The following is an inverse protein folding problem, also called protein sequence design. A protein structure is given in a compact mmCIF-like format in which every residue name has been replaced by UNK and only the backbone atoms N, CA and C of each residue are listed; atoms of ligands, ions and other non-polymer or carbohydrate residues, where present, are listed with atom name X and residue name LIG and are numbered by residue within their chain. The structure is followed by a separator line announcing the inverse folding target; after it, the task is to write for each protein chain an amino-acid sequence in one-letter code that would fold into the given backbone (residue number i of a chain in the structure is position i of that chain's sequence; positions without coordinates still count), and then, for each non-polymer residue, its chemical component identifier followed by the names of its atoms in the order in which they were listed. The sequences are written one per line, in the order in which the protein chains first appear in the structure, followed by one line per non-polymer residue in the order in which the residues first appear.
data_IF_191459028729
#
_entry.id   IF_191459028729
#
_cell.length_a   1.000
_cell.length_b   1.000
_cell.length_c   1.000
_cell.angle_alpha   90.00
_cell.angle_beta   90.00
_cell.angle_gamma   90.00
#
_symmetry.space_group_name_H-M   'P 1'
#
loop_
_entity.id
_entity.type
_entity.pdbx_description
1 polymer ?
#
# COMPACT_ATOMS: atom_id res chain seq x y z
N UNK A 1 -16.81 9.96 26.40
CA UNK A 1 -16.15 8.84 26.61
C UNK A 1 -14.30 9.45 27.22
N UNK A 2 -14.17 8.86 28.47
CA UNK A 2 -12.32 9.47 28.80
C UNK A 2 -11.69 9.68 27.68
N UNK A 3 -10.70 9.91 27.84
CA UNK A 3 -9.00 10.40 26.97
C UNK A 3 -8.50 8.62 26.18
N UNK A 4 -8.71 7.91 28.02
CA UNK A 4 -8.01 6.71 27.09
C UNK A 4 -9.29 5.75 26.72
N UNK A 5 -10.49 5.88 26.99
CA UNK A 5 -11.34 5.15 25.89
C UNK A 5 -11.14 5.72 24.63
N UNK A 6 -11.06 6.96 24.57
CA UNK A 6 -10.81 7.36 22.75
C UNK A 6 -9.50 6.47 21.94
N UNK A 7 -8.54 6.79 23.06
CA UNK A 7 -7.30 6.14 22.59
C UNK A 7 -7.08 5.00 22.34
N UNK A 8 -8.03 3.82 22.69
CA UNK A 8 -8.57 2.86 22.68
C UNK A 8 -8.87 2.52 21.04
N UNK A 9 -10.04 2.81 21.36
CA UNK A 9 -10.92 2.81 19.84
C UNK A 9 -9.89 3.67 18.45
N UNK A 10 -8.99 4.34 18.84
CA UNK A 10 -8.61 5.17 17.58
C UNK A 10 -7.37 4.07 17.53
N UNK A 11 -6.32 3.22 18.54
CA UNK A 11 -5.89 1.89 18.03
C UNK A 11 -6.68 1.60 17.58
N UNK A 12 -7.16 0.07 17.87
CA UNK A 12 -8.64 -0.19 17.62
C UNK A 12 -9.16 -0.43 15.78
N UNK A 13 -9.27 0.99 15.72
CA UNK A 13 -9.83 1.81 14.06
C UNK A 13 -8.33 1.46 13.00
N UNK A 14 -7.39 2.05 13.65
CA UNK A 14 -5.84 1.84 13.21
C UNK A 14 -5.32 0.28 12.43
N UNK A 15 -5.89 -0.73 13.59
CA UNK A 15 -5.44 -1.94 13.24
C UNK A 15 -6.65 -2.11 12.30
N UNK A 16 -7.94 -2.16 12.59
CA UNK A 16 -9.14 -2.19 11.68
C UNK A 16 -8.57 -2.06 10.03
N UNK A 17 -8.04 -0.60 9.82
CA UNK A 17 -7.65 0.04 8.96
C UNK A 17 -6.31 -0.66 8.10
N UNK A 18 -5.21 -1.44 9.38
CA UNK A 18 -4.41 -1.88 8.55
C UNK A 18 -4.67 -3.64 7.44
N UNK A 19 -5.80 -4.32 8.71
CA UNK A 19 -6.37 -5.30 8.28
C UNK A 19 -7.05 -4.80 6.79
N UNK A 20 -7.82 -3.93 6.39
CA UNK A 20 -8.34 -3.39 5.59
C UNK A 20 -7.30 -2.75 4.41
N UNK A 21 -6.34 -2.81 4.72
CA UNK A 21 -5.09 -2.37 3.72
C UNK A 21 -4.61 -3.43 3.15
N UNK A 22 -4.32 -4.65 4.11
CA UNK A 22 -3.74 -5.69 4.04
C UNK A 22 -4.39 -6.65 2.97
N UNK A 23 -6.10 -6.80 3.24
CA UNK A 23 -6.98 -7.09 2.23
C UNK A 23 -7.07 -6.30 0.92
N UNK A 24 -7.30 -5.19 1.00
CA UNK A 24 -7.35 -4.59 -0.19
C UNK A 24 -5.76 -4.65 -1.02
N UNK A 25 -4.69 -4.41 -0.50
CA UNK A 25 -3.33 -4.66 -1.24
C UNK A 25 -2.73 -6.20 -1.44
N UNK A 26 -3.58 -7.01 -0.73
CA UNK A 26 -3.59 -8.45 -0.95
C UNK A 26 -2.90 -8.77 -2.41
N UNK A 27 -3.93 -7.76 -3.65
CA UNK A 27 -3.29 -8.20 -5.06
C UNK A 27 -1.85 -7.44 -5.26
N UNK A 28 -1.63 -7.17 -4.39
CA UNK A 28 0.18 -6.25 -4.63
C UNK A 28 1.14 -7.63 -4.86
N UNK A 29 0.56 -8.46 -3.53
CA UNK A 29 1.62 -9.11 -3.14
C UNK A 29 1.43 -10.58 -4.46
N UNK A 30 0.89 -10.32 -4.61
CA UNK A 30 0.21 -12.25 -5.29
C UNK A 30 -0.88 -12.17 -6.48
N UNK A 31 -1.72 -11.08 -7.24
CA UNK A 31 -1.96 -11.23 -8.70
C UNK A 31 -0.57 -11.53 -9.47
N UNK A 32 0.22 -11.53 -9.61
CA UNK A 32 1.19 -11.67 -10.78
C UNK A 32 1.54 -13.42 -10.48
N UNK A 33 1.61 -14.23 -8.87
CA UNK A 33 2.31 -15.16 -8.84
C UNK A 33 1.03 -16.13 -9.14
N UNK A 34 -0.36 -15.72 -8.75
CA UNK A 34 -1.48 -16.45 -8.96
C UNK A 34 -1.91 -16.65 -10.57
N UNK A 35 -1.49 -15.22 -11.21
CA UNK A 35 -1.78 -15.32 -12.95
C UNK A 35 -1.11 -16.20 -13.98
N UNK A 36 0.21 -16.01 -13.05
CA UNK A 36 1.28 -17.04 -13.88
C UNK A 36 1.23 -18.54 -13.49
N UNK A 37 0.02 -19.02 -12.37
CA UNK A 37 0.15 -20.25 -11.92
C UNK A 37 1.11 -20.94 -11.07
N UNK A 38 1.86 -20.33 -11.20
CA UNK A 38 3.08 -20.53 -10.12
C UNK A 38 2.63 -21.20 -8.58
N UNK A 39 1.97 -20.48 -7.78
CA UNK A 39 1.31 -20.52 -6.91
C UNK A 39 -0.45 -21.09 -6.81
N UNK A 40 -1.37 -21.66 -6.21
CA UNK A 40 -2.75 -21.67 -6.09
C UNK A 40 -2.61 -20.64 -5.12
N UNK A 41 -3.91 -19.90 -5.26
CA UNK A 41 -4.74 -18.35 -4.47
C UNK A 41 -4.58 -18.77 -3.36
N UNK A 42 -4.85 -19.83 -2.35
CA UNK A 42 -4.74 -19.60 -0.73
C UNK A 42 -3.32 -19.93 -0.92
N UNK A 43 -2.62 -20.61 -1.43
CA UNK A 43 -1.07 -20.93 -1.03
C UNK A 43 -0.33 -19.43 -1.45
N UNK A 44 -0.79 -18.73 -2.37
CA UNK A 44 -0.20 -17.50 -2.62
C UNK A 44 -0.73 -16.66 -1.32
N UNK A 45 -1.76 -16.20 -0.78
CA UNK A 45 -2.04 -15.12 0.19
C UNK A 45 -1.37 -15.69 1.49
N UNK A 46 -1.19 -17.27 1.82
CA UNK A 46 -0.64 -17.48 2.87
C UNK A 46 0.90 -16.89 2.88
N UNK A 47 1.62 -17.09 1.67
CA UNK A 47 3.04 -16.74 1.22
C UNK A 47 3.19 -15.39 1.80
N UNK A 48 2.52 -14.30 0.87
CA UNK A 48 2.33 -13.10 1.00
C UNK A 48 2.29 -12.64 2.07
N UNK A 49 1.54 -13.28 3.59
CA UNK A 49 0.82 -12.92 4.28
C UNK A 49 2.23 -13.06 5.76
N UNK A 50 2.98 -14.63 5.36
CA UNK A 50 3.84 -14.74 6.37
C UNK A 50 5.13 -13.61 5.42
N UNK A 51 5.37 -13.52 4.55
CA UNK A 51 6.47 -12.61 4.54
C UNK A 51 6.12 -11.05 4.81
N UNK A 52 5.20 -10.94 4.62
CA UNK A 52 4.05 -9.60 5.13
C UNK A 52 4.96 -9.43 6.41
N UNK A 53 4.42 -10.45 7.51
CA UNK A 53 4.80 -10.24 8.61
C UNK A 53 6.29 -10.56 9.39
N UNK A 54 6.97 -11.30 8.46
CA UNK A 54 8.63 -11.34 8.50
C UNK A 54 9.29 -9.55 8.10
N UNK A 55 8.16 -9.16 7.56
CA UNK A 55 9.06 -7.63 7.24
C UNK A 55 9.28 -6.92 8.72
N UNK A 56 8.53 -7.49 10.08
CA UNK A 56 8.53 -6.94 11.66
C UNK A 56 9.95 -6.90 12.06
N UNK A 57 10.51 -7.62 11.55
CA UNK A 57 11.83 -8.34 12.57
C UNK A 57 13.34 -7.49 11.38
N UNK A 58 12.61 -7.36 9.90
CA UNK A 58 13.90 -6.81 8.97
C UNK A 58 14.10 -5.58 8.64
N UNK A 59 13.26 -4.47 9.12
CA UNK A 59 13.42 -3.19 8.24
C UNK A 59 12.85 -2.50 9.64
N UNK A 60 13.54 -1.07 9.70
CA UNK A 60 13.25 -0.02 10.79
C UNK A 60 12.04 0.65 10.24
N UNK A 61 11.62 1.92 11.35
CA UNK A 61 10.18 1.94 11.34
C UNK A 61 10.20 3.86 10.37
N UNK A 62 11.53 4.08 9.78
CA UNK A 62 12.08 5.65 9.11
C UNK A 62 10.37 6.18 8.32
N UNK A 63 9.38 5.16 7.98
CA UNK A 63 8.17 5.65 6.89
C UNK A 63 7.11 5.96 8.12
N UNK A 64 6.89 5.08 9.13
CA UNK A 64 5.94 5.42 10.44
C UNK A 64 6.59 6.75 10.56
N UNK A 65 7.57 7.23 10.86
CA UNK A 65 7.72 8.86 11.46
C UNK A 65 7.40 9.78 10.55
N UNK A 66 7.44 9.73 9.16
CA UNK A 66 7.45 10.64 8.08
C UNK A 66 5.33 10.67 8.46
N UNK A 67 4.86 9.45 8.36
CA UNK A 67 3.18 9.67 8.05
C UNK A 67 2.86 10.71 9.50
N UNK A 68 3.33 10.08 10.95
CA UNK A 68 2.99 10.71 11.86
C UNK A 68 2.81 11.86 11.73
N UNK A 69 4.01 12.61 11.61
CA UNK A 69 4.61 13.80 11.89
C UNK A 69 4.29 15.43 10.69
N UNK A 70 4.36 14.53 9.96
CA UNK A 70 4.28 15.53 8.79
C UNK A 70 3.16 15.85 7.67
N UNK A 71 2.31 15.73 8.24
CA UNK A 71 0.94 15.88 7.20
C UNK A 71 -0.26 17.03 7.43
N UNK A 72 -0.07 16.80 9.03
CA UNK A 72 -1.22 17.75 9.49
C UNK A 72 -0.41 18.53 10.98
N UNK A 73 -0.79 19.67 11.35
CA UNK A 73 -0.19 20.22 12.39
C UNK A 73 -0.76 19.44 13.75
N UNK A 74 0.27 19.29 14.53
CA UNK A 74 -0.12 18.61 15.67
C UNK A 74 -1.28 19.06 16.43
N UNK A 75 -0.78 20.58 16.78
CA UNK A 75 -1.64 20.99 17.60
C UNK A 75 -3.28 20.90 16.83
N UNK A 76 -4.05 20.60 16.03
CA UNK A 76 -5.00 20.15 15.49
C UNK A 76 -5.17 18.69 15.45
N UNK A 77 -4.26 17.90 15.90
CA UNK A 77 -5.00 16.30 15.74
C UNK A 77 -5.36 16.10 16.89
N UNK A 78 -6.68 16.05 16.95
CA UNK A 78 -7.73 15.25 18.26
C UNK A 78 -8.18 13.96 17.38
N UNK A 79 -8.71 13.42 18.67
CA UNK A 79 -9.02 11.58 18.58
C UNK A 79 -10.27 11.87 17.06
N UNK A 80 -11.28 12.75 17.67
CA UNK A 80 -11.78 12.96 16.70
C UNK A 80 -11.85 13.15 15.06
N UNK A 81 -10.41 13.76 15.06
CA UNK A 81 -10.21 13.53 13.66
C UNK A 81 -9.50 12.21 12.82
N UNK A 82 -8.65 11.65 13.78
CA UNK A 82 -8.14 10.60 13.54
C UNK A 82 -8.94 9.84 13.39
N UNK A 83 -10.25 9.78 14.23
CA UNK A 83 -11.25 8.65 14.04
C UNK A 83 -12.37 8.71 12.94
N UNK A 84 -12.80 9.99 12.56
CA UNK A 84 -13.06 10.72 10.77
C UNK A 84 -12.07 10.08 9.52
N UNK A 85 -11.05 10.21 9.71
CA UNK A 85 -9.39 9.94 8.84
C UNK A 85 -9.54 8.27 8.78
N UNK A 86 -9.66 7.74 9.44
CA UNK A 86 -9.38 6.28 9.54
C UNK A 86 -10.39 6.24 9.31
N UNK A 87 -11.94 6.25 9.19
CA UNK A 87 -13.11 5.68 8.90
C UNK A 87 -13.52 5.90 7.34
N UNK A 88 -13.23 7.25 7.33
CA UNK A 88 -12.88 7.78 5.23
C UNK A 88 -12.27 7.03 4.91
N UNK A 89 -11.04 6.46 5.47
CA UNK A 89 -9.99 5.92 4.25
C UNK A 89 -10.32 4.27 4.63
N UNK A 90 -10.90 3.80 5.57
CA UNK A 90 -11.49 2.18 5.51
C UNK A 90 -12.93 2.28 4.99
N UNK A 91 -13.33 3.43 4.47
CA UNK A 91 -14.72 3.03 3.04
C UNK A 91 -14.41 3.60 2.37
N UNK A 92 -13.31 4.33 1.56
CA UNK A 92 -12.86 4.32 0.38
C UNK A 92 -12.02 2.84 0.23
N UNK A 93 -11.15 2.29 1.11
CA UNK A 93 -10.36 1.15 0.81
C UNK A 93 -11.74 0.25 0.22
N UNK A 94 -12.65 0.27 0.82
CA UNK A 94 -14.03 -0.90 0.71
C UNK A 94 -14.70 -0.75 -0.88
N UNK A 95 -14.66 0.57 -0.77
CA UNK A 95 -15.69 1.29 -1.99
C UNK A 95 -14.65 0.60 -3.43
N UNK A 96 -13.25 0.86 -3.11
CA UNK A 96 -12.90 0.12 -4.20
C UNK A 96 -12.38 -1.14 -4.06
N UNK A 97 -12.31 -1.73 -2.86
CA UNK A 97 -12.28 -3.50 -3.06
C UNK A 97 -13.20 -3.86 -3.80
N UNK A 98 -14.60 -3.47 -3.41
CA UNK A 98 -15.79 -3.88 -4.08
C UNK A 98 -16.20 -3.75 -5.79
N UNK A 99 -15.54 -2.36 -5.83
CA UNK A 99 -15.62 -2.17 -7.68
C UNK A 99 -13.99 -2.56 -7.94
N UNK A 100 -13.44 -3.57 -7.45
CA UNK A 100 -11.83 -3.99 -8.03
C UNK A 100 -11.34 -3.11 -8.54
N UNK A 101 -11.12 -2.00 -7.86
CA UNK A 101 -9.89 -0.99 -8.60
C UNK A 101 -9.14 -1.32 -7.77
N UNK A 102 -7.72 -1.24 -8.29
CA UNK A 102 -6.16 -1.35 -7.51
C UNK A 102 -5.95 0.26 -7.04
N UNK A 103 -6.27 0.76 -5.77
CA UNK A 103 -6.15 1.65 -5.21
C UNK A 103 -5.02 1.83 -4.65
N UNK A 104 -4.98 2.92 -4.24
CA UNK A 104 -3.81 3.01 -3.01
C UNK A 104 -4.10 3.62 -1.74
N UNK A 105 -3.91 2.53 -0.66
CA UNK A 105 -4.39 2.61 0.51
C UNK A 105 -3.91 3.83 1.57
N UNK A 106 -2.53 3.89 1.16
CA UNK A 106 -1.81 5.22 1.75
C UNK A 106 -2.55 6.26 1.64
N UNK A 107 -2.76 6.49 -0.44
CA UNK A 107 -3.66 7.49 -0.45
C UNK A 107 -4.94 7.95 0.46
N UNK A 108 -5.59 6.55 0.28
CA UNK A 108 -6.63 6.57 1.24
C UNK A 108 -6.68 6.82 2.28
N UNK A 109 -5.58 6.82 3.28
CA UNK A 109 -5.25 7.15 4.33
C UNK A 109 -4.96 9.13 4.82
N UNK A 110 -4.10 9.21 3.92
CA UNK A 110 -3.52 10.53 3.52
C UNK A 110 -5.09 11.52 2.76
N UNK A 111 -5.71 11.06 2.42
CA UNK A 111 -7.23 12.12 2.37
C UNK A 111 -7.81 11.90 3.09
N UNK A 112 -8.40 10.68 3.80
CA UNK A 112 -9.38 10.33 4.97
C UNK A 112 -8.75 11.30 5.70
N UNK A 113 -7.71 11.05 6.36
CA UNK A 113 -7.16 11.75 7.43
C UNK A 113 -6.94 13.75 7.29
N UNK A 114 -6.00 13.99 6.11
CA UNK A 114 -6.70 15.19 5.59
C UNK A 114 -7.59 15.64 5.53
N UNK A 115 -8.43 15.29 5.03
CA UNK A 115 -10.13 15.91 4.57
C UNK A 115 -10.51 16.01 5.84
N UNK A 116 -10.70 14.90 7.01
CA UNK A 116 -10.98 15.46 8.26
C UNK A 116 -10.57 16.89 8.98
N UNK A 117 -8.86 16.60 9.09
CA UNK A 117 -8.35 18.10 9.48
C UNK A 117 -8.89 18.94 8.81
N UNK A 118 -9.15 19.16 7.55
CA UNK A 118 -9.48 20.48 7.06
C UNK A 118 -10.96 20.85 7.41
N UNK A 119 -11.69 19.72 7.37
CA UNK A 119 -13.41 19.99 8.04
C UNK A 119 -13.35 20.48 9.64
N UNK A 120 -12.51 20.48 10.70
CA UNK A 120 -12.24 20.38 11.48
C UNK A 120 -11.46 21.97 12.09
N UNK A 121 -10.44 22.82 10.84
CA UNK A 121 -9.78 23.79 11.26
C UNK A 121 -9.32 24.47 9.94
N UNK A 122 -9.78 23.73 8.43
CA UNK A 122 -9.34 24.86 7.42
C UNK A 122 -8.39 24.01 6.60
N UNK A 123 -8.39 24.36 5.29
CA UNK A 123 -6.89 24.29 4.90
C UNK A 123 -5.67 24.34 5.36
N UNK A 124 -5.46 25.23 6.86
CA UNK A 124 -4.41 25.95 7.01
C UNK A 124 -3.87 24.22 8.12
N UNK A 125 -4.83 23.70 8.32
CA UNK A 125 -4.57 22.79 9.03
C UNK A 125 -3.73 21.66 8.37
N UNK A 126 -3.22 22.02 7.02
CA UNK A 126 -2.13 20.81 6.23
C UNK A 126 -0.88 21.23 6.11
N UNK A 127 0.13 20.64 6.56
CA UNK A 127 1.71 20.66 6.50
C UNK A 127 1.92 20.47 4.79
N UNK A 128 2.13 21.64 4.39
CA UNK A 128 2.25 21.63 2.83
C UNK A 128 3.34 20.55 2.11
N UNK A 129 4.86 21.23 3.44
CA UNK A 129 6.14 20.36 3.12
C UNK A 129 6.20 18.65 3.20
N UNK A 130 4.52 18.10 4.39
CA UNK A 130 4.43 17.13 4.29
C UNK A 130 3.95 16.33 2.94
N UNK A 131 3.08 17.06 2.23
CA UNK A 131 2.48 16.68 0.99
C UNK A 131 3.07 16.53 -0.36
N UNK A 132 4.21 17.69 -0.55
CA UNK A 132 4.85 17.20 -1.62
C UNK A 132 5.47 15.87 -2.09
N UNK A 133 6.58 15.51 -1.37
CA UNK A 133 6.74 14.16 -1.16
C UNK A 133 5.58 13.36 -1.52
N UNK A 134 4.68 13.14 -1.01
CA UNK A 134 3.98 11.54 -1.46
C UNK A 134 2.94 12.07 -2.98
N UNK A 135 2.48 13.27 -2.68
CA UNK A 135 2.22 13.64 -4.13
C UNK A 135 3.07 13.41 -5.45
N UNK A 136 4.25 13.68 -4.81
CA UNK A 136 5.19 13.69 -6.70
C UNK A 136 5.70 11.94 -6.41
N UNK A 137 5.57 11.15 -5.36
CA UNK A 137 5.39 9.80 -5.74
C UNK A 137 3.96 9.00 -6.06
N UNK A 138 2.89 9.62 -6.09
CA UNK A 138 1.97 9.07 -7.08
C UNK A 138 2.29 9.14 -8.36
N UNK A 139 2.66 10.05 -8.96
CA UNK A 139 3.52 9.96 -10.12
C UNK A 139 4.83 9.20 -10.60
N UNK A 140 5.62 9.61 -9.87
CA UNK A 140 6.89 8.85 -9.62
C UNK A 140 7.04 7.47 -9.71
N UNK A 141 6.33 6.80 -8.47
CA UNK A 141 6.29 5.22 -8.01
C UNK A 141 6.11 4.31 -9.19
N UNK A 142 4.72 4.89 -10.21
CA UNK A 142 4.53 3.42 -11.08
C UNK A 142 5.30 4.04 -12.52
N UNK A 143 6.34 5.21 -12.47
CA UNK A 143 7.14 5.84 -13.98
C UNK A 143 8.22 4.54 -13.24
N UNK A 144 8.95 4.53 -12.07
CA UNK A 144 10.19 4.24 -11.68
C UNK A 144 9.80 2.43 -11.67
N UNK A 145 8.65 1.98 -11.05
CA UNK A 145 8.43 0.39 -11.49
C UNK A 145 8.30 -0.06 -12.90
N UNK A 146 7.66 0.84 -13.94
CA UNK A 146 7.91 0.93 -15.03
C UNK A 146 9.28 0.51 -15.39
N UNK A 147 9.84 1.58 -15.45
CA UNK A 147 11.15 1.70 -16.14
C UNK A 147 12.20 0.15 -15.45
N UNK A 148 12.11 0.51 -13.84
CA UNK A 148 12.71 -1.09 -13.04
C UNK A 148 12.32 -1.91 -13.95
N UNK A 149 11.13 -2.39 -13.86
CA UNK A 149 10.62 -3.69 -14.73
C UNK A 149 10.82 -3.98 -16.22
N UNK A 150 10.91 -2.58 -16.93
CA UNK A 150 11.33 -2.65 -18.23
C UNK A 150 12.88 -3.38 -18.38
N UNK A 151 14.24 -2.71 -17.52
CA UNK A 151 15.14 -2.92 -17.20
C UNK A 151 15.39 -4.26 -16.91
N UNK A 152 14.73 -4.85 -15.69
CA UNK A 152 15.27 -6.27 -15.07
C UNK A 152 14.49 -7.25 -16.54
N UNK A 153 13.47 -6.78 -17.14
CA UNK A 153 13.28 -7.63 -18.14
C UNK A 153 13.99 -7.63 -19.56
N UNK A 154 14.71 -6.48 -19.79
CA UNK A 154 16.18 -6.66 -21.04
C UNK A 154 17.02 -7.60 -20.39
N UNK A 155 17.48 -7.40 -19.04
CA UNK A 155 18.93 -7.67 -18.97
C UNK A 155 18.52 -9.20 -18.53
N UNK A 156 17.33 -9.37 -18.01
CA UNK A 156 17.31 -11.10 -17.38
C UNK A 156 16.93 -11.71 -18.98
N UNK A 157 16.24 -10.86 -19.57
CA UNK A 157 16.16 -11.54 -21.10
C UNK A 157 17.28 -12.29 -22.24
N UNK A 158 18.35 -11.32 -22.21
CA UNK A 158 19.60 -11.13 -22.45
C UNK A 158 19.91 -12.65 -21.77
N UNK A 159 20.36 -12.45 -20.47
CA UNK A 159 21.04 -13.38 -19.96
C UNK A 159 20.45 -14.69 -20.23
N UNK A 160 19.32 -15.00 -20.18
CA UNK A 160 18.40 -16.87 -20.68
C UNK A 160 18.55 -17.11 -21.96
N UNK A 161 18.97 -15.90 -22.92
CA UNK A 161 18.78 -15.69 -24.59
C UNK A 161 19.12 -17.45 -25.51
N UNK A 162 20.20 -17.97 -24.66
CA UNK A 162 20.97 -19.15 -25.01
C UNK A 162 20.27 -20.53 -24.61
N UNK A 163 18.75 -20.04 -23.82
CA UNK A 163 18.38 -21.43 -23.01
C UNK A 163 17.25 -21.68 -23.61
N UNK A 164 16.79 -22.83 -23.84
CA UNK A 164 15.27 -23.39 -24.09
C UNK A 164 14.57 -22.70 -23.13
N UNK A 165 13.27 -21.98 -23.96
CA UNK A 165 12.53 -22.28 -23.56
C UNK A 165 11.74 -22.64 -22.31
N UNK A 166 11.29 -24.07 -22.15
CA UNK A 166 10.83 -25.31 -21.00
C UNK A 166 12.06 -24.78 -19.63
N UNK A 167 13.32 -24.92 -19.81
CA UNK A 167 14.28 -24.79 -19.01
C UNK A 167 13.81 -23.23 -18.34
N UNK A 168 14.34 -22.39 -19.47
CA UNK A 168 13.40 -20.59 -18.24
C UNK A 168 12.00 -20.80 -17.88
N UNK A 169 11.51 -21.72 -18.08
CA UNK A 169 9.97 -21.59 -17.54
C UNK A 169 10.27 -22.16 -16.60
N UNK A 170 10.81 -23.19 -16.21
CA UNK A 170 11.25 -24.42 -14.87
C UNK A 170 11.97 -23.21 -14.16
N UNK A 171 12.73 -22.51 -14.55
CA UNK A 171 13.48 -21.83 -13.37
C UNK A 171 13.03 -20.88 -12.92
N UNK A 172 12.23 -20.09 -13.82
CA UNK A 172 11.45 -19.01 -13.34
C UNK A 172 10.33 -18.97 -12.41
N UNK A 173 9.41 -19.86 -12.70
CA UNK A 173 8.65 -20.51 -11.35
C UNK A 173 9.07 -21.22 -10.33
N UNK A 174 10.56 -20.92 -9.82
CA UNK A 174 11.14 -20.76 -8.87
C UNK A 174 11.99 -19.62 -8.14
N UNK A 175 11.90 -18.99 -9.53
CA UNK A 175 12.71 -17.50 -9.25
C UNK A 175 11.58 -16.81 -8.81
N UNK A 176 10.52 -16.74 -9.24
CA UNK A 176 8.81 -15.97 -9.26
C UNK A 176 8.97 -16.43 -7.70
N UNK A 177 9.09 -17.64 -6.67
CA UNK A 177 8.65 -17.73 -5.33
C UNK A 177 9.57 -16.70 -4.39
N UNK A 178 10.48 -16.68 -5.07
CA UNK A 178 12.04 -15.63 -3.92
C UNK A 178 11.64 -14.13 -4.54
N UNK A 179 10.99 -13.70 -5.74
CA UNK A 179 11.07 -12.45 -5.93
C UNK A 179 9.47 -11.73 -5.10
N UNK A 180 8.43 -12.97 -5.19
CA UNK A 180 7.20 -12.43 -4.52
C UNK A 180 7.16 -12.82 -3.05
N UNK A 181 8.25 -13.56 -2.22
CA UNK A 181 8.87 -13.07 -1.21
C UNK A 181 9.58 -11.46 -0.60
N UNK A 182 10.09 -11.32 -1.51
CA UNK A 182 11.41 -9.98 -1.82
C UNK A 182 10.06 -8.68 -2.01
N UNK A 183 9.23 -9.51 -2.23
CA UNK A 183 8.43 -8.20 -2.80
C UNK A 183 6.94 -8.34 -1.52
N UNK A 184 6.29 -8.76 -1.19
CA UNK A 184 6.42 -9.16 0.13
C UNK A 184 6.59 -8.87 1.32
N UNK A 185 7.54 -8.50 1.22
CA UNK A 185 8.54 -7.98 2.31
C UNK A 185 9.03 -6.74 2.31
N UNK A 186 8.78 -5.99 1.01
CA UNK A 186 9.18 -4.63 0.98
C UNK A 186 8.19 -3.92 0.88
N UNK A 187 6.61 -4.70 0.36
CA UNK A 187 5.28 -4.25 1.02
C UNK A 187 4.70 -4.34 2.20
N UNK A 188 5.01 -4.98 3.09
CA UNK A 188 4.76 -5.50 4.38
C UNK A 188 5.50 -3.93 5.49
N UNK A 189 7.32 -3.80 4.61
CA UNK A 189 7.57 -2.48 5.41
C UNK A 189 6.92 -1.18 5.22
N UNK A 190 6.73 -1.14 3.86
CA UNK A 190 6.15 0.24 3.64
C UNK A 190 4.57 0.51 4.01
N UNK A 191 4.11 -0.74 4.01
CA UNK A 191 2.42 -0.71 4.48
C UNK A 191 1.79 -0.49 5.88
N UNK A 192 2.84 -1.67 6.42
CA UNK A 192 1.96 -1.39 7.92
C UNK A 192 2.68 -0.36 8.96
N UNK A 193 4.09 0.10 7.93
CA UNK A 193 4.51 1.37 9.04
C UNK A 193 3.61 2.67 9.26
N UNK A 194 2.48 2.84 8.45
CA UNK A 194 0.91 3.75 8.31
C UNK A 194 0.55 3.33 9.49
N UNK A 195 -0.08 2.62 9.88
CA UNK A 195 -0.74 2.48 11.43
C UNK A 195 0.18 2.91 12.36
N UNK A 196 1.21 2.39 12.11
CA UNK A 196 2.48 2.26 13.36
C UNK A 196 2.66 3.74 13.56
N UNK A 197 2.63 4.77 12.29
CA UNK A 197 2.33 6.04 12.71
C UNK A 197 1.51 6.71 13.49
N UNK A 198 0.08 6.36 12.95
CA UNK A 198 -1.11 6.69 13.32
C UNK A 198 -0.79 6.96 14.81
N UNK A 199 -0.89 4.98 15.39
CA UNK A 199 -0.91 5.19 16.72
C UNK A 199 -0.27 5.28 17.54
N UNK A 200 1.74 5.45 17.18
CA UNK A 200 2.43 6.07 17.84
C UNK A 200 2.21 7.56 18.04
N UNK A 201 2.10 8.40 16.95
CA UNK A 201 0.91 10.18 17.02
C UNK A 201 0.16 10.11 17.94
N UNK A 202 -1.04 9.33 18.31
CA UNK A 202 -1.70 9.15 19.38
C UNK A 202 -1.43 8.86 21.05
N UNK A 203 -0.31 8.10 20.78
CA UNK A 203 0.46 7.73 22.20
C UNK A 203 0.96 8.52 22.67
N UNK A 204 1.74 9.32 21.99
CA UNK A 204 2.56 10.80 22.01
C UNK A 204 1.19 11.90 22.32
N UNK A 205 0.66 12.05 21.57
CA UNK A 205 -0.34 12.90 21.98
C UNK A 205 -1.74 13.28 22.96
N UNK A 206 -1.78 11.47 23.52
CA UNK A 206 -2.09 10.95 24.97
C UNK A 206 -1.37 11.34 25.96
N UNK A 207 0.18 11.53 25.81
CA UNK A 207 1.02 11.20 26.34
C UNK A 207 1.22 10.33 27.42
N UNK A 208 1.20 9.21 27.04
CA UNK A 208 2.02 7.93 26.78
C UNK A 208 3.27 7.49 26.30
N UNK A 209 3.76 8.34 25.82
CA UNK A 209 5.45 7.95 25.17
C UNK A 209 5.91 9.60 25.03
N UNK A 210 7.02 10.06 25.53
CA UNK A 210 7.95 10.79 25.94
C UNK A 210 8.35 11.40 24.39
N UNK A 211 8.39 10.03 23.49
CA UNK A 211 9.56 10.50 22.25
C UNK A 211 8.37 9.73 21.15
N UNK A 212 8.73 9.85 20.06
CA UNK A 212 8.28 9.49 18.85
C UNK A 212 9.19 7.65 18.67
N UNK A 213 8.71 7.18 19.27
CA UNK A 213 10.10 5.91 19.12
C UNK A 213 8.66 4.57 19.03
N UNK A 214 8.60 4.07 17.90
CA UNK A 214 7.31 3.25 18.05
C UNK A 214 7.84 1.75 18.88
N UNK A 215 6.58 1.53 19.86
CA UNK A 215 6.90 0.33 20.68
C UNK A 215 6.62 -1.03 19.72
N UNK A 216 7.23 -1.76 19.99
CA UNK A 216 7.69 -3.44 19.75
C UNK A 216 6.15 -3.91 19.54
N UNK A 217 5.01 -3.45 20.00
CA UNK A 217 3.85 -4.11 20.51
C UNK A 217 2.98 -3.63 19.27
N UNK A 218 3.37 -2.00 18.58
CA UNK A 218 2.66 -1.69 18.01
C UNK A 218 3.10 -2.68 16.33
N UNK A 219 4.50 -2.63 16.45
CA UNK A 219 5.02 -2.67 15.46
C UNK A 219 3.87 -4.57 14.80
N UNK A 220 4.48 -5.67 15.89
CA UNK A 220 4.12 -6.36 15.78
C UNK A 220 2.03 -6.41 15.27
N UNK A 221 1.40 -5.78 16.18
CA UNK A 221 -0.05 -5.42 16.06
C UNK A 221 -0.49 -5.14 14.50
N UNK A 222 0.63 -4.24 13.86
CA UNK A 222 -0.18 -3.50 12.80
C UNK A 222 0.39 -4.96 11.87
N UNK A 223 1.70 -5.37 11.72
CA UNK A 223 1.63 -6.46 10.55
C UNK A 223 1.00 -7.68 10.77
N UNK A 224 0.65 -8.08 11.97
CA UNK A 224 -0.25 -9.37 12.29
C UNK A 224 -1.89 -8.57 11.49
N UNK A 225 -1.84 -7.68 12.23
CA UNK A 225 -3.51 -6.88 11.47
C UNK A 225 -3.78 -6.67 10.02
N UNK A 226 -2.12 -6.63 9.07
CA UNK A 226 -2.11 -6.57 7.24
C UNK A 226 -1.81 -7.80 6.90
N UNK A 227 -1.41 -8.90 7.93
CA UNK A 227 -0.81 -9.78 7.34
C UNK A 227 -2.28 -11.11 7.55
N UNK A 228 -3.14 -10.21 8.60
CA UNK A 228 -4.76 -11.48 8.74
C UNK A 228 -5.21 -10.49 7.61
N UNK A 229 -5.00 -9.33 7.01
CA UNK A 229 -5.88 -8.92 5.52
C UNK A 229 -5.63 -9.51 4.79
N UNK A 230 -4.17 -9.64 4.39
CA UNK A 230 -3.38 -10.35 2.95
C UNK A 230 -4.29 -11.64 2.53
N UNK A 231 -4.58 -12.24 4.28
CA UNK A 231 -5.11 -13.85 4.18
C UNK A 231 -6.12 -13.81 3.27
N UNK A 232 -7.31 -12.45 4.02
CA UNK A 232 -8.66 -12.40 3.24
C UNK A 232 -8.49 -12.69 1.87
N UNK A 233 -7.73 -11.52 0.99
CA UNK A 233 -7.58 -11.64 -0.20
C UNK A 233 -8.62 -10.93 -1.06
N UNK A 234 -7.82 -9.73 -2.30
CA UNK A 234 -9.06 -8.86 -2.56
C UNK A 234 -9.32 -9.46 -3.98
N UNK A 235 -9.86 -10.89 -3.68
CA UNK A 235 -10.10 -11.53 -5.35
C UNK A 235 -9.84 -10.62 -6.33
N UNK A 236 -11.38 -9.22 -6.44
CA UNK A 236 -11.78 -8.56 -7.37
C UNK A 236 -10.45 -7.96 -8.19
N UNK A 237 -9.80 -7.46 -7.34
CA UNK A 237 -8.23 -6.26 -7.15
C UNK A 237 -7.45 -7.63 -8.04
N UNK A 238 -6.86 -8.73 -7.51
CA UNK A 238 -6.36 -9.33 -7.91
C UNK A 238 -6.56 -9.98 -9.40
N UNK A 239 -7.93 -10.22 -9.91
CA UNK A 239 -8.05 -10.58 -11.31
C UNK A 239 -7.93 -9.33 -12.08
N UNK A 240 -7.86 -7.90 -11.50
CA UNK A 240 -7.99 -6.76 -11.95
C UNK A 240 -6.13 -6.83 -12.58
N UNK A 241 -5.36 -6.56 -11.52
CA UNK A 241 -4.12 -6.44 -11.72
C UNK A 241 -3.50 -8.02 -12.42
N UNK A 242 -3.93 -8.97 -12.38
CA UNK A 242 -2.97 -10.17 -12.84
C UNK A 242 -3.55 -10.57 -14.22
N UNK A 243 -4.85 -10.07 -13.99
CA UNK A 243 -5.20 -10.77 -15.57
C UNK A 243 -5.71 -9.85 -16.45
N UNK A 244 -6.00 -8.49 -15.99
CA UNK A 244 -6.77 -7.34 -16.64
C UNK A 244 -5.65 -5.99 -17.91
N UNK A 245 -4.58 -6.42 -16.92
CA UNK A 245 -3.43 -5.11 -17.81
C UNK A 245 -2.63 -6.38 -18.88
N UNK A 246 -2.16 -7.21 -18.71
CA UNK A 246 -1.58 -7.71 -19.36
C UNK A 246 -0.85 -9.18 -19.23
N UNK A 247 -1.12 -10.12 -20.65
CA UNK A 247 -0.73 -11.68 -19.31
C UNK A 247 0.80 -11.89 -19.64
N UNK A 248 0.80 -12.03 -18.03
CA UNK A 248 2.00 -12.35 -17.84
C UNK A 248 2.18 -14.02 -17.46
N UNK A 249 3.45 -14.58 -18.19
CA UNK A 249 4.24 -15.51 -17.37
C UNK A 249 5.54 -15.57 -16.42
N UNK A 250 5.62 -16.19 -15.88
CA UNK A 250 6.75 -16.69 -14.57
C UNK A 250 7.48 -15.53 -14.98
N UNK A 251 8.40 -15.91 -16.01
CA UNK A 251 9.27 -14.60 -16.51
C UNK A 251 8.92 -13.31 -15.96
N UNK A 252 7.82 -12.89 -16.39
CA UNK A 252 7.55 -11.42 -16.52
C UNK A 252 6.83 -11.29 -15.12
N UNK A 253 6.31 -12.21 -14.25
CA UNK A 253 5.92 -12.15 -13.28
C UNK A 253 7.02 -12.08 -11.96
N UNK A 254 8.05 -12.58 -12.41
CA UNK A 254 9.45 -12.49 -11.34
C UNK A 254 9.86 -11.08 -11.60
N UNK A 255 9.90 -10.60 -13.53
CA UNK A 255 10.58 -9.46 -13.59
C UNK A 255 9.87 -7.84 -12.89
N UNK A 256 8.67 -8.43 -12.68
CA UNK A 256 7.36 -7.46 -11.95
C UNK A 256 7.55 -7.56 -10.36
N UNK A 257 7.96 -8.33 -9.90
CA UNK A 257 7.56 -9.00 -8.28
C UNK A 257 9.71 -8.19 -7.92
N UNK A 258 10.38 -8.38 -9.03
CA UNK A 258 11.67 -7.97 -8.42
C UNK A 258 11.81 -6.73 -8.78
N UNK A 259 11.47 -5.94 -9.52
CA UNK A 259 11.29 -4.68 -9.71
C UNK A 259 11.13 -3.68 -8.61
N UNK A 260 9.54 -4.30 -8.16
CA UNK A 260 8.58 -3.75 -7.38
C UNK A 260 9.51 -3.92 -5.71
N UNK A 261 10.15 -5.19 -5.57
CA UNK A 261 11.06 -5.31 -4.59
C UNK A 261 11.98 -4.10 -4.24
N UNK A 262 12.70 -3.85 -4.99
CA UNK A 262 13.96 -3.00 -5.80
C UNK A 262 13.51 -1.74 -5.29
N UNK A 263 12.35 -1.49 -6.07
CA UNK A 263 11.63 0.07 -5.84
C UNK A 263 11.17 -0.05 -3.96
N UNK A 264 10.70 -0.46 -3.39
CA UNK A 264 9.90 -0.39 -2.48
C UNK A 264 10.95 -0.75 -1.10
N UNK A 265 12.14 -1.33 -1.18
CA UNK A 265 13.23 -1.36 -0.38
C UNK A 265 13.89 -0.70 -0.44
N UNK A 266 14.15 0.00 -1.39
CA UNK A 266 15.14 1.48 -1.61
C UNK A 266 14.16 2.76 -1.16
N UNK A 267 12.89 2.36 -1.36
CA UNK A 267 12.16 3.97 -0.75
C UNK A 267 12.18 3.71 0.49
N UNK A 268 12.11 2.68 0.97
CA UNK A 268 11.59 2.43 2.57
C UNK A 268 12.89 2.59 3.32
N UNK A 269 14.16 2.08 2.75
CA UNK A 269 15.54 2.35 3.58
C UNK A 269 15.59 4.52 3.36
N UNK A 270 15.18 5.10 2.47
CA UNK A 270 15.02 6.61 3.00
C UNK A 270 13.55 7.11 3.39
N UNK A 271 13.10 6.48 3.85
CA UNK A 271 11.68 7.02 5.07
C UNK A 271 10.69 7.25 3.88
N UNK A 272 10.67 7.13 2.84
CA UNK A 272 10.00 7.79 1.55
C UNK A 272 8.35 6.95 1.18
N UNK A 273 7.67 7.74 1.87
CA UNK A 273 6.05 6.78 2.11
C UNK A 273 5.60 6.49 0.61
N UNK A 274 5.77 5.21 -0.22
CA UNK A 274 5.37 5.08 -1.68
C UNK A 274 3.70 4.14 -1.79
N UNK A 275 3.44 4.48 -2.74
CA UNK A 275 2.29 3.21 -3.10
C UNK A 275 2.51 2.10 -3.91
N UNK A 276 2.55 1.13 -3.09
CA UNK A 276 2.85 -0.24 -3.45
C UNK A 276 2.38 -0.61 -4.65
N UNK A 277 0.68 -0.46 -4.71
CA UNK A 277 0.00 -0.51 -5.75
C UNK A 277 0.17 0.08 -6.62
N UNK A 278 1.13 1.60 -6.99
CA UNK A 278 1.25 2.26 -7.98
C UNK A 278 2.46 1.87 -8.45
N UNK A 279 3.54 1.27 -7.36
CA UNK A 279 4.88 0.50 -8.42
C UNK A 279 4.70 -0.65 -9.04
N UNK A 280 3.84 -1.87 -8.08
CA UNK A 280 3.64 -2.91 -8.93
C UNK A 280 3.13 -2.79 -10.47
N UNK A 281 1.85 -1.69 -10.12
CA UNK A 281 1.04 -1.81 -11.52
C UNK A 281 1.79 -1.16 -12.90
N UNK A 282 2.84 -0.16 -12.28
CA UNK A 282 3.75 0.11 -13.38
C UNK A 282 4.53 -1.24 -13.75
N UNK A 283 4.74 -1.51 -12.55
CA UNK A 283 5.90 -2.69 -12.90
C UNK A 283 5.43 -3.67 -14.08
N UNK A 284 4.10 -4.41 -13.59
CA UNK A 284 2.94 -4.87 -14.23
C UNK A 284 3.08 -4.52 -16.22
N UNK A 285 2.62 -3.21 -15.83
CA UNK A 285 2.92 -2.45 -17.60
C UNK A 285 4.22 -2.30 -17.97
N UNK A 286 4.93 -1.99 -17.21
CA UNK A 286 6.66 -2.19 -17.44
C UNK A 286 6.96 -3.39 -18.64
N UNK A 287 6.22 -4.73 -17.34
CA UNK A 287 6.91 -6.13 -18.49
C UNK A 287 6.09 -6.67 -19.71
N UNK A 288 4.57 -5.76 -19.59
CA UNK A 288 3.89 -5.80 -20.54
C UNK A 288 4.64 -5.03 -22.20
N UNK A 289 4.81 -4.24 -21.83
CA UNK A 289 5.53 -2.76 -22.95
C UNK A 289 6.92 -3.23 -22.86
N UNK A 290 8.02 -3.89 -22.51
CA UNK A 290 9.24 -4.42 -22.58
C UNK A 290 8.63 -5.56 -24.28
N UNK A 291 7.38 -6.26 -23.89
CA UNK A 291 7.74 -7.15 -25.33
C UNK A 291 6.43 -6.40 -26.75
N UNK A 292 5.48 -5.36 -26.09
CA UNK A 292 5.24 -4.46 -27.52
C UNK A 292 4.18 -3.65 -26.88
N UNK A 293 4.47 -2.89 -26.61
CA UNK A 293 3.09 -1.45 -26.36
C UNK A 293 1.75 -2.45 -26.64
N UNK A 294 1.13 -3.34 -27.79
CA UNK A 294 -0.28 -3.63 -28.09
C UNK A 294 -0.33 -4.76 -27.09
N UNK A 295 0.66 -5.49 -25.66
CA UNK A 295 0.52 -6.57 -24.68
C UNK A 295 0.20 -5.86 -24.16
N UNK A 296 0.04 -4.39 -23.54
CA UNK A 296 -0.49 -3.81 -22.63
C UNK A 296 -2.53 -2.86 -23.32
N UNK A 297 -3.23 -3.49 -22.05
CA UNK A 297 -4.66 -2.79 -22.29
C UNK A 297 -4.95 -1.77 -22.13
N UNK A 298 -4.69 -0.97 -22.50
CA UNK A 298 -4.46 0.64 -21.82
C UNK A 298 -5.88 1.23 -21.86
N UNK A 299 -7.13 0.73 -21.81
CA UNK A 299 -8.10 1.20 -21.79
C UNK A 299 -8.30 0.68 -20.12
N UNK A 300 -8.14 -0.54 -19.51
CA UNK A 300 -7.64 -1.26 -18.10
C UNK A 300 -6.89 0.18 -17.57
N UNK A 301 -5.27 0.17 -17.85
CA UNK A 301 -4.73 0.79 -17.31
C UNK A 301 -5.45 2.58 -17.36
N UNK A 302 -5.55 2.89 -18.12
CA UNK A 302 -5.88 4.45 -17.62
C UNK A 302 -7.42 4.61 -16.77
N UNK A 303 -8.11 3.25 -16.85
CA UNK A 303 -9.05 3.39 -15.64
C UNK A 303 -8.29 3.41 -14.39
N UNK A 304 -7.45 2.63 -14.50
CA UNK A 304 -6.63 2.74 -12.88
C UNK A 304 -6.02 3.41 -12.51
N UNK A 305 -5.49 4.40 -13.50
CA UNK A 305 -4.87 5.63 -13.71
C UNK A 305 -6.06 6.87 -12.83
N UNK A 306 -7.07 6.83 -13.54
CA UNK A 306 -7.95 7.91 -13.38
C UNK A 306 -8.63 7.45 -11.59
N UNK A 307 -8.84 5.78 -11.48
CA UNK A 307 -8.99 5.56 -9.97
C UNK A 307 -7.99 6.25 -8.91
N UNK A 308 -7.28 5.90 -9.20
CA UNK A 308 -5.83 6.73 -8.78
C UNK A 308 -5.91 8.12 -8.06
N UNK A 309 -6.01 9.00 -9.18
CA UNK A 309 -6.29 10.42 -9.11
C UNK A 309 -7.28 10.82 -7.96
N UNK A 310 -8.62 9.88 -7.91
CA UNK A 310 -9.56 9.87 -7.41
C UNK A 310 -9.67 9.78 -6.06
N UNK A 311 -8.42 8.92 -5.52
CA UNK A 311 -8.51 8.64 -4.31
C UNK A 311 -8.87 9.67 -3.03
N UNK A 312 -7.36 10.45 -3.37
CA UNK A 312 -7.40 11.60 -2.20
C UNK A 312 -8.61 12.18 -2.00
N UNK A 313 -9.35 13.17 -2.92
CA UNK A 313 -10.36 13.57 -3.48
C UNK A 313 -11.44 13.04 -2.46
N UNK A 314 -11.66 11.50 -3.34
CA UNK A 314 -13.08 10.65 -2.42
C UNK A 314 -12.77 10.85 -1.26
N UNK A 315 -11.17 10.01 -0.63
CA UNK A 315 -11.20 9.34 0.73
C UNK A 315 -11.26 10.64 1.52
N UNK A 316 -11.34 12.08 1.09
CA UNK A 316 -10.76 13.55 2.02
C UNK A 316 -12.46 13.79 1.95
N UNK A 317 -13.25 13.85 0.96
CA UNK A 317 -14.32 14.09 1.34
C UNK A 317 -15.15 13.01 2.31
N UNK A 318 -14.96 11.93 2.30
CA UNK A 318 -15.62 10.85 3.18
C UNK A 318 -15.11 11.40 4.43
N UNK A 319 -13.76 11.74 4.71
CA UNK A 319 -13.01 11.74 6.09
C UNK A 319 -13.66 13.10 6.61
N UNK A 320 -13.86 14.20 5.74
CA UNK A 320 -14.54 15.45 6.07
C UNK A 320 -16.15 15.37 5.85
N UNK A 321 -16.78 14.46 5.45
CA UNK A 321 -18.18 14.21 5.61
C UNK A 321 -18.07 13.45 7.20
N UNK A 322 -17.85 12.35 7.78
CA UNK A 322 -17.58 12.00 8.80
C UNK A 322 -17.20 13.07 10.08
N UNK A 323 -16.21 13.54 10.07
CA UNK A 323 -15.90 14.56 10.72
C UNK A 323 -17.57 15.05 11.37
N UNK A 324 -17.93 16.06 10.16
CA UNK A 324 -18.71 16.56 10.28
C UNK A 324 -20.02 16.10 11.19
N UNK A 325 -20.30 14.90 10.74
CA UNK A 325 -21.26 14.14 11.19
C UNK A 325 -20.84 13.70 12.30
N UNK A 326 -20.09 13.45 12.74
CA UNK A 326 -19.50 13.71 14.76
C UNK A 326 -19.49 14.42 15.45
N UNK A 327 -19.32 15.31 14.87
CA UNK A 327 -19.88 16.80 15.11
C UNK A 327 -21.37 17.11 15.85
N UNK A 328 -22.11 16.56 14.71
CA UNK A 328 -23.84 16.68 15.41
C UNK A 328 -24.25 15.67 15.84
N UNK A 329 -23.32 14.54 16.23
CA UNK A 329 -24.28 13.65 17.02
C UNK A 329 -23.81 14.09 18.66
N UNK A 330 -22.72 14.77 19.09
CA UNK A 330 -22.02 14.79 20.21
C UNK A 330 -22.12 16.74 20.66
N UNK A 331 -23.49 16.53 19.93
CA UNK A 331 -23.88 18.61 20.54
C UNK A 331 -25.22 17.40 21.34
#
# INVERSE_FOLDING_TARGET
MNSFTLLLVVVFLTLTFEFSNGWHDAANSIATVVSTRVLTPFRAVLWAAFWNFIAAFVFGTAVAKTIGKGMVHIEIVNERVLLAGLLGAISWNTITLILGLPTSSSHALMGGYGGAAVAHAGFKALVLGGWIKPVLFIFLSPIIGFLVAMLVTILTSWIVRGYRPLKVDRWFRRLQLVSAAAYSLGHGTNDAQKGMGIITAALVAGGMLKSYDVPYWVIICCHLAMGGGTMAGGWRIIKTMGQRITKLTPFGGFSAEAAGALTLMGTAHFGIPVSTTHTITGAIVGVGASRRLSAVRWGVTRRIVFAWVLTIPGAALLGAVLFQAGRSLVK
#
